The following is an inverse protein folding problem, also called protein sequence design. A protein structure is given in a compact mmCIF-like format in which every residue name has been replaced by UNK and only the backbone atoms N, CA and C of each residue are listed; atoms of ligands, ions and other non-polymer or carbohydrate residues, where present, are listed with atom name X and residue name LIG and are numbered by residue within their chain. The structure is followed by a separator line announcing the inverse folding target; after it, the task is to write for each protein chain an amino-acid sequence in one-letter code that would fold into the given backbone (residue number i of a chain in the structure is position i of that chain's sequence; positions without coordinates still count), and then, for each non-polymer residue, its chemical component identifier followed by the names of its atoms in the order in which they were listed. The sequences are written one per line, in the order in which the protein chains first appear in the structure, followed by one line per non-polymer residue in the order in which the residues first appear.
data_IF_936453695943
#
_entry.id   IF_936453695943
#
_cell.length_a   1.000
_cell.length_b   1.000
_cell.length_c   1.000
_cell.angle_alpha   90.00
_cell.angle_beta   90.00
_cell.angle_gamma   90.00
#
_symmetry.space_group_name_H-M   'P 1'
#
loop_
_entity.id
_entity.type
_entity.pdbx_description
1 polymer ?
#
# COMPACT_ATOMS: atom_id res chain seq x y z
N UNK A 1 39.90 38.63 -32.88
CA UNK A 1 38.98 37.40 -32.22
C UNK A 1 39.25 36.80 -30.97
N UNK A 2 37.96 37.30 -29.80
CA UNK A 2 38.08 36.81 -28.42
C UNK A 2 37.37 35.35 -28.90
N UNK A 3 38.26 35.00 -28.31
CA UNK A 3 37.69 33.39 -28.21
C UNK A 3 36.05 32.99 -27.71
N UNK A 4 34.84 33.02 -28.42
CA UNK A 4 33.85 32.27 -27.99
C UNK A 4 33.99 31.22 -26.87
N UNK A 5 34.82 30.78 -26.65
CA UNK A 5 34.56 29.18 -25.29
C UNK A 5 35.14 30.34 -24.07
N UNK A 6 36.09 31.24 -23.95
CA UNK A 6 35.88 31.97 -23.03
C UNK A 6 34.74 32.89 -22.17
N UNK A 7 33.60 33.02 -22.91
CA UNK A 7 32.27 33.94 -22.49
C UNK A 7 31.44 32.23 -22.14
N UNK A 8 31.66 31.09 -22.51
CA UNK A 8 30.71 30.08 -22.10
C UNK A 8 31.30 29.32 -20.74
N UNK A 9 32.65 29.78 -20.45
CA UNK A 9 33.05 29.06 -19.28
C UNK A 9 32.86 29.93 -18.32
N UNK A 10 32.52 31.47 -18.54
CA UNK A 10 32.63 32.59 -17.55
C UNK A 10 30.78 32.45 -17.07
N UNK A 11 30.23 32.21 -18.02
CA UNK A 11 28.63 31.86 -18.00
C UNK A 11 28.37 30.81 -17.51
N UNK A 12 28.84 29.17 -17.48
CA UNK A 12 28.97 28.30 -16.90
C UNK A 12 29.53 28.46 -15.32
N UNK A 13 30.54 29.19 -14.80
CA UNK A 13 30.94 29.23 -13.74
C UNK A 13 29.71 30.34 -12.80
N UNK A 14 29.29 31.56 -13.68
CA UNK A 14 28.43 32.31 -12.81
C UNK A 14 27.00 31.49 -12.64
N UNK A 15 26.48 30.37 -13.21
CA UNK A 15 25.46 29.93 -13.67
C UNK A 15 25.45 28.79 -12.42
N UNK A 16 26.22 27.77 -11.76
CA UNK A 16 27.02 26.57 -11.44
C UNK A 16 27.36 27.79 -9.75
N UNK A 17 27.93 28.33 -9.74
CA UNK A 17 27.91 29.60 -8.50
C UNK A 17 26.49 29.82 -7.80
N UNK A 18 26.00 30.36 -8.42
CA UNK A 18 24.45 31.05 -7.82
C UNK A 18 23.40 29.28 -7.63
N UNK A 19 23.44 28.69 -8.79
CA UNK A 19 22.81 26.99 -8.29
C UNK A 19 23.29 26.54 -7.20
N UNK A 20 24.70 26.27 -7.30
CA UNK A 20 24.87 25.35 -6.17
C UNK A 20 24.29 25.96 -4.88
N UNK A 21 24.62 26.78 -4.16
CA UNK A 21 24.56 27.94 -2.75
C UNK A 21 22.32 27.97 -2.86
N UNK A 22 22.15 28.01 -3.99
CA UNK A 22 20.41 27.99 -3.90
C UNK A 22 19.91 26.26 -3.83
N UNK A 23 20.59 25.16 -4.32
CA UNK A 23 20.25 23.69 -3.98
C UNK A 23 20.76 23.53 -2.32
N UNK A 24 21.89 23.79 -2.19
CA UNK A 24 22.16 23.94 -0.60
C UNK A 24 21.31 24.34 0.10
N UNK A 25 20.56 25.84 -0.11
CA UNK A 25 19.70 26.30 0.89
C UNK A 25 18.16 25.33 0.91
N UNK A 26 17.68 25.06 -0.09
CA UNK A 26 16.61 24.12 -0.52
C UNK A 26 17.02 23.28 0.39
N UNK A 27 17.88 22.11 0.77
CA UNK A 27 18.14 20.91 1.02
C UNK A 27 18.48 21.29 2.61
N UNK A 28 19.07 22.37 3.34
CA UNK A 28 18.98 23.25 4.33
C UNK A 28 17.59 23.29 4.99
N UNK A 29 16.62 23.59 4.18
CA UNK A 29 15.99 24.41 4.78
C UNK A 29 14.91 23.42 4.85
N UNK A 30 14.85 21.98 3.92
CA UNK A 30 14.06 20.99 3.94
C UNK A 30 14.68 19.97 5.42
N UNK A 31 15.78 19.69 5.04
CA UNK A 31 16.01 19.21 6.50
C UNK A 31 15.87 19.49 7.87
N UNK A 32 15.80 21.07 7.94
CA UNK A 32 15.50 22.09 8.93
C UNK A 32 13.69 21.56 9.06
N UNK A 33 12.95 21.57 8.03
CA UNK A 33 11.62 21.47 8.62
C UNK A 33 11.09 19.45 8.80
N UNK A 34 12.03 18.92 8.84
CA UNK A 34 12.52 17.82 8.98
C UNK A 34 12.44 17.46 10.22
N UNK A 35 13.80 18.09 10.64
CA UNK A 35 14.14 17.94 12.24
C UNK A 35 12.65 18.50 13.38
N UNK A 36 12.35 19.74 12.97
CA UNK A 36 11.48 20.41 13.73
C UNK A 36 9.80 19.35 13.88
N UNK A 37 9.75 19.04 12.54
CA UNK A 37 8.31 17.87 12.87
C UNK A 37 8.95 16.43 13.89
N UNK A 38 9.89 16.34 13.43
CA UNK A 38 10.43 15.19 14.27
C UNK A 38 10.74 15.74 16.39
N UNK A 39 11.11 16.98 16.36
CA UNK A 39 10.83 17.43 17.59
C UNK A 39 9.56 17.41 18.22
N UNK A 40 8.75 18.14 17.51
CA UNK A 40 7.26 18.25 17.83
C UNK A 40 6.60 16.98 18.11
N UNK A 41 6.87 16.29 17.10
CA UNK A 41 6.74 14.42 17.43
C UNK A 41 6.90 14.27 18.62
N UNK A 42 8.43 14.07 18.99
CA UNK A 42 8.56 13.76 19.93
C UNK A 42 8.56 14.66 21.21
N UNK A 43 8.05 15.80 21.46
CA UNK A 43 7.70 16.81 22.44
C UNK A 43 6.00 16.22 22.40
N UNK A 44 5.33 15.74 21.42
CA UNK A 44 4.26 15.38 21.51
C UNK A 44 3.43 14.11 22.15
N UNK A 45 4.30 12.73 21.92
CA UNK A 45 4.65 11.78 22.20
C UNK A 45 5.13 11.99 23.92
N UNK A 46 5.92 12.81 24.16
CA UNK A 46 6.14 12.78 25.95
C UNK A 46 5.37 13.40 26.35
N UNK A 47 4.00 13.73 25.90
CA UNK A 47 2.84 14.57 26.63
C UNK A 47 1.70 13.58 27.10
N UNK A 48 1.83 12.21 26.90
CA UNK A 48 1.42 10.98 27.33
C UNK A 48 -0.35 10.91 27.08
N UNK A 49 -0.58 11.40 25.85
CA UNK A 49 -1.66 11.83 25.51
C UNK A 49 -2.31 11.66 24.48
N UNK A 50 -3.48 10.99 23.97
CA UNK A 50 -4.61 11.33 23.38
C UNK A 50 -4.85 10.57 21.76
N UNK A 51 -5.95 10.17 21.46
CA UNK A 51 -6.13 9.56 20.64
C UNK A 51 -6.33 10.67 19.47
N UNK A 52 -5.51 10.76 17.80
CA UNK A 52 -5.60 11.48 17.29
C UNK A 52 -7.23 11.79 16.66
N UNK A 53 -6.91 13.02 16.72
CA UNK A 53 -8.78 13.44 15.88
C UNK A 53 -8.48 12.93 14.42
N UNK A 54 -9.75 13.25 14.03
CA UNK A 54 -10.42 12.53 12.80
C UNK A 54 -9.97 13.87 11.71
N UNK A 55 -9.35 13.31 10.79
CA UNK A 55 -8.86 13.97 9.62
C UNK A 55 -7.86 13.40 8.89
N UNK A 56 -8.30 14.17 7.50
CA UNK A 56 -7.46 13.22 6.14
C UNK A 56 -6.61 12.96 6.52
N UNK A 57 -5.00 13.73 7.24
CA UNK A 57 -3.87 13.74 7.89
C UNK A 57 -3.88 12.05 8.86
N UNK A 58 -4.11 11.90 9.22
CA UNK A 58 -4.90 10.62 10.34
C UNK A 58 -5.40 9.33 10.03
N UNK A 59 -5.99 9.42 8.60
CA UNK A 59 -6.42 8.22 7.88
C UNK A 59 -6.16 8.31 6.56
N UNK A 60 -5.51 7.35 5.61
CA UNK A 60 -4.52 6.99 4.65
C UNK A 60 -5.65 5.71 3.81
N UNK A 61 -6.20 5.95 2.66
CA UNK A 61 -6.69 4.91 2.04
C UNK A 61 -5.66 4.79 0.61
N UNK A 62 -5.10 3.53 0.76
CA UNK A 62 -4.04 3.19 -0.58
C UNK A 62 -4.40 1.75 -1.68
N UNK A 63 -4.70 2.38 -2.48
CA UNK A 63 -5.38 1.59 -3.58
C UNK A 63 -3.63 0.23 -3.43
N UNK A 64 -3.22 -0.65 -3.19
CA UNK A 64 -1.90 -1.25 -3.42
C UNK A 64 -2.41 -2.42 -4.65
N UNK A 65 -1.22 -2.24 -5.44
CA UNK A 65 -1.20 -3.08 -6.72
C UNK A 65 0.00 -4.40 -6.47
N UNK A 66 -0.14 -5.16 -6.54
CA UNK A 66 0.86 -6.64 -6.84
C UNK A 66 1.42 -6.62 -8.88
N UNK A 67 2.34 -5.95 -9.02
CA UNK A 67 2.86 -6.06 -10.22
C UNK A 67 2.94 -7.83 -10.74
N UNK A 68 2.32 -8.08 -11.66
CA UNK A 68 2.56 -9.28 -12.32
C UNK A 68 1.66 -9.57 -13.87
N UNK A 69 1.53 -10.58 -14.41
CA UNK A 69 0.82 -11.07 -15.16
C UNK A 69 -0.88 -10.92 -15.32
N UNK A 70 -1.21 -11.22 -13.78
CA UNK A 70 -2.65 -10.96 -12.95
C UNK A 70 -1.84 -10.29 -12.41
N UNK A 71 -2.59 -9.09 -12.47
CA UNK A 71 -2.28 -8.02 -11.06
C UNK A 71 -3.64 -8.27 -10.09
N UNK A 72 -2.77 -7.64 -9.12
CA UNK A 72 -3.59 -8.08 -7.71
C UNK A 72 -3.67 -7.04 -6.88
N UNK A 73 -4.91 -6.74 -6.37
CA UNK A 73 -5.19 -5.49 -5.53
C UNK A 73 -6.20 -5.56 -3.96
N UNK A 74 -4.95 -4.71 -3.16
CA UNK A 74 -5.38 -4.81 -1.87
C UNK A 74 -6.19 -3.00 -1.74
N UNK A 75 -6.98 -2.96 -1.31
CA UNK A 75 -7.72 -1.47 -0.61
C UNK A 75 -6.92 -1.71 0.86
N UNK A 76 -6.32 -0.93 1.15
CA UNK A 76 -5.39 -0.68 2.69
C UNK A 76 -6.10 0.63 3.35
N UNK A 77 -6.74 0.73 4.47
CA UNK A 77 -7.16 1.71 5.11
C UNK A 77 -6.37 1.71 6.60
N UNK A 78 -5.73 2.86 6.69
CA UNK A 78 -5.14 3.30 8.00
C UNK A 78 -5.64 4.44 8.92
N UNK A 79 -6.22 4.15 9.77
CA UNK A 79 -7.01 4.71 10.46
C UNK A 79 -6.52 4.98 12.27
N UNK A 80 -5.85 6.05 12.42
CA UNK A 80 -4.91 6.43 13.42
C UNK A 80 -6.64 6.46 14.92
N UNK A 81 -7.73 7.30 14.02
CA UNK A 81 -8.34 7.93 14.95
C UNK A 81 -9.25 6.54 15.33
N UNK A 82 -9.27 5.53 14.48
CA UNK A 82 -10.06 3.85 14.67
C UNK A 82 -9.64 3.30 15.23
N UNK A 83 -8.01 3.46 15.14
CA UNK A 83 -6.71 2.64 16.09
C UNK A 83 -7.00 1.05 15.07
N UNK A 84 -6.78 1.20 13.60
CA UNK A 84 -7.29 0.21 12.86
C UNK A 84 -6.43 0.33 11.57
N UNK A 85 -5.95 -0.50 11.18
CA UNK A 85 -5.55 -0.98 9.87
C UNK A 85 -6.25 -1.93 8.79
N UNK A 86 -6.78 -1.90 8.23
CA UNK A 86 -7.23 -2.76 7.43
C UNK A 86 -7.12 -3.42 5.86
N UNK A 87 -7.00 -4.38 5.79
CA UNK A 87 -6.41 -4.68 4.21
C UNK A 87 -7.64 -5.79 3.85
N UNK A 88 -8.07 -4.60 2.68
CA UNK A 88 -9.30 -5.20 2.40
C UNK A 88 -9.19 -5.63 0.64
N UNK A 89 -9.42 -7.09 0.77
CA UNK A 89 -9.06 -7.51 -0.35
C UNK A 89 -10.32 -7.30 -1.54
N UNK A 90 -9.11 -7.15 -2.75
CA UNK A 90 -10.25 -6.49 -3.88
C UNK A 90 -9.88 -7.88 -5.03
N UNK A 91 -10.43 -8.62 -5.81
CA UNK A 91 -10.21 -9.50 -7.02
C UNK A 91 -9.35 -8.41 -8.04
N UNK A 92 -8.91 -8.68 -8.69
CA UNK A 92 -8.27 -8.05 -10.02
C UNK A 92 -9.02 -8.32 -11.14
N UNK A 93 -10.29 -9.39 -11.14
CA UNK A 93 -10.79 -9.46 -11.98
C UNK A 93 -12.48 -8.57 -11.99
N UNK A 94 -12.28 -7.57 -10.46
CA UNK A 94 -13.31 -6.97 -10.39
C UNK A 94 -13.86 -5.80 -11.03
N UNK A 95 -14.90 -5.96 -11.69
CA UNK A 95 -15.68 -4.71 -12.42
C UNK A 95 -15.47 -3.42 -12.69
N UNK A 96 -15.00 -2.64 -13.08
CA UNK A 96 -14.90 -1.16 -13.03
C UNK A 96 -15.86 -0.52 -14.54
N UNK A 97 -16.31 0.30 -14.37
CA UNK A 97 -16.98 1.01 -15.16
C UNK A 97 -16.15 1.96 -15.93
N UNK A 98 -15.59 2.04 -17.55
CA UNK A 98 -14.94 2.34 -18.30
C UNK A 98 -16.00 3.32 -19.20
N UNK A 99 -15.43 4.52 -20.19
CA UNK A 99 -15.93 5.26 -20.81
C UNK A 99 -16.19 4.00 -22.05
N UNK A 100 -15.98 3.32 -22.61
CA UNK A 100 -16.08 2.23 -23.38
C UNK A 100 -17.14 0.60 -22.79
N UNK A 101 -17.56 0.80 -21.88
CA UNK A 101 -18.39 -0.19 -20.82
C UNK A 101 -17.50 -0.41 -19.68
N UNK A 102 -17.97 -2.08 -19.39
CA UNK A 102 -17.04 -2.84 -18.34
C UNK A 102 -15.94 -3.47 -18.36
N UNK A 103 -14.73 -3.30 -17.45
CA UNK A 103 -13.81 -4.10 -18.17
C UNK A 103 -13.55 -4.54 -16.05
N UNK A 104 -12.08 -5.38 -16.21
CA UNK A 104 -12.14 -5.69 -14.96
C UNK A 104 -10.87 -4.68 -14.36
N UNK A 105 -10.32 -4.52 -13.18
CA UNK A 105 -9.79 -3.89 -12.82
C UNK A 105 -8.05 -3.99 -13.28
N UNK A 106 -7.68 -5.40 -13.31
CA UNK A 106 -6.28 -6.23 -13.63
C UNK A 106 -6.26 -5.36 -15.32
N UNK A 107 -7.03 -5.88 -16.27
CA UNK A 107 -7.49 -5.45 -17.78
C UNK A 107 -7.26 -4.22 -18.00
N UNK A 108 -7.66 -3.35 -16.91
CA UNK A 108 -6.79 -1.56 -17.02
C UNK A 108 -5.71 -1.18 -16.63
N UNK A 109 -5.58 -1.90 -15.32
CA UNK A 109 -4.12 -1.75 -14.67
C UNK A 109 -2.91 -1.98 -16.22
N UNK A 110 -3.07 -2.93 -16.32
CA UNK A 110 -2.52 -3.61 -17.49
C UNK A 110 -2.18 -2.75 -18.75
N UNK A 111 -3.06 -2.53 -19.04
CA UNK A 111 -3.35 -1.26 -20.28
C UNK A 111 -3.35 -0.17 -20.25
N UNK A 112 -3.41 0.68 -18.65
CA UNK A 112 -3.37 1.93 -18.69
C UNK A 112 -2.70 2.52 -17.29
N UNK A 113 -1.95 1.91 -16.66
CA UNK A 113 -1.09 1.55 -15.27
C UNK A 113 -2.46 1.66 -14.14
N UNK A 114 -1.63 1.85 -13.22
CA UNK A 114 -1.98 2.08 -11.35
C UNK A 114 -3.38 3.54 -11.46
N UNK A 115 -2.82 4.40 -11.90
CA UNK A 115 -3.26 5.82 -11.90
C UNK A 115 -4.84 5.57 -12.14
N UNK A 116 -4.41 5.22 -13.37
CA UNK A 116 -6.20 4.28 -14.29
C UNK A 116 -7.19 3.57 -13.30
N UNK A 117 -6.05 2.87 -12.91
CA UNK A 117 -7.29 1.39 -12.28
C UNK A 117 -7.49 1.79 -11.17
N UNK A 118 -7.00 3.09 -10.02
CA UNK A 118 -7.55 4.08 -9.07
C UNK A 118 -8.53 5.14 -9.48
N UNK A 119 -8.36 5.62 -11.01
CA UNK A 119 -9.54 6.49 -11.14
C UNK A 119 -10.97 5.71 -11.69
N UNK A 120 -10.86 4.77 -12.22
CA UNK A 120 -11.97 3.74 -12.46
C UNK A 120 -12.43 3.10 -11.28
N UNK A 121 -11.80 2.80 -10.47
CA UNK A 121 -12.70 2.12 -9.24
C UNK A 121 -13.32 3.58 -8.86
N UNK A 122 -12.99 4.79 -8.35
CA UNK A 122 -13.32 6.01 -7.86
C UNK A 122 -14.41 6.16 -8.73
N UNK A 123 -14.44 6.42 -9.93
CA UNK A 123 -15.79 6.44 -10.90
C UNK A 123 -17.01 5.03 -10.59
N UNK A 124 -16.63 4.38 -10.18
CA UNK A 124 -17.44 2.87 -10.52
C UNK A 124 -18.05 3.36 -8.86
N UNK A 125 -17.17 3.09 -7.83
CA UNK A 125 -17.58 3.16 -6.33
C UNK A 125 -18.22 4.37 -6.12
N UNK A 126 -18.13 5.54 -6.39
CA UNK A 126 -18.29 7.22 -6.45
C UNK A 126 -17.42 7.67 -4.91
N UNK A 127 -16.64 6.96 -4.39
CA UNK A 127 -15.17 7.35 -3.43
C UNK A 127 -13.87 6.32 -3.93
N UNK A 128 -12.67 7.05 -3.81
CA UNK A 128 -11.84 6.08 -4.21
C UNK A 128 -10.46 6.50 -3.36
N UNK A 129 -9.79 4.98 -3.05
CA UNK A 129 -8.58 5.84 -2.97
C UNK A 129 -7.79 7.48 -2.46
N UNK A 130 -7.15 7.55 -1.60
CA UNK A 130 -6.47 8.87 -1.84
C UNK A 130 -5.29 8.84 -2.54
N UNK A 131 -4.49 7.79 -2.53
CA UNK A 131 -3.57 7.22 -3.42
C UNK A 131 -3.01 5.78 -3.69
N UNK A 132 -2.70 5.68 -4.95
CA UNK A 132 -1.77 4.30 -5.09
C UNK A 132 -0.61 4.09 -5.12
N UNK A 133 0.08 2.63 -4.37
CA UNK A 133 0.94 1.84 -4.44
C UNK A 133 1.11 0.88 -5.49
N UNK A 134 1.79 0.42 -6.44
CA UNK A 134 1.81 -0.23 -7.21
C UNK A 134 3.30 -0.88 -6.89
N UNK A 135 3.71 -1.99 -7.17
CA UNK A 135 5.22 -2.83 -7.07
C UNK A 135 5.22 -4.05 -7.48
N UNK A 136 6.20 -4.76 -7.86
CA UNK A 136 6.19 -6.01 -8.08
C UNK A 136 6.34 -6.91 -6.94
N UNK A 137 6.48 -8.50 -6.69
CA UNK A 137 6.14 -8.82 -5.81
C UNK A 137 7.60 -9.19 -4.77
N UNK A 138 8.64 -9.32 -5.24
CA UNK A 138 10.15 -8.85 -4.79
C UNK A 138 10.01 -7.41 -3.99
N UNK A 139 9.82 -6.42 -4.22
CA UNK A 139 9.38 -4.65 -3.41
C UNK A 139 8.83 -5.41 -2.83
N UNK A 140 7.71 -6.02 -2.58
CA UNK A 140 6.57 -6.12 -1.33
C UNK A 140 7.50 -6.56 -0.24
N UNK A 141 8.03 -7.71 -0.91
CA UNK A 141 8.89 -8.96 0.39
C UNK A 141 10.02 -8.15 0.76
N UNK A 142 11.09 -6.94 -0.05
CA UNK A 142 11.79 -5.90 0.85
C UNK A 142 10.89 -4.93 1.46
N UNK A 143 9.98 -4.67 1.57
CA UNK A 143 9.10 -3.36 2.00
C UNK A 143 8.97 -4.09 3.35
N UNK A 144 8.96 -5.78 3.78
CA UNK A 144 8.59 -5.92 4.83
C UNK A 144 10.20 -6.35 5.99
N UNK A 145 11.11 -7.05 4.82
CA UNK A 145 12.40 -6.72 5.34
C UNK A 145 12.60 -8.27 5.05
N UNK A 146 13.66 -8.86 4.71
CA UNK A 146 14.31 -10.07 4.23
C UNK A 146 13.83 -11.08 6.12
N UNK A 147 14.50 -10.90 7.06
CA UNK A 147 14.30 -11.53 8.32
C UNK A 147 13.02 -11.76 8.78
N UNK A 148 12.22 -11.09 8.60
CA UNK A 148 10.64 -11.20 8.63
C UNK A 148 9.81 -12.22 8.48
N UNK A 149 9.19 -13.24 9.60
CA UNK A 149 8.19 -14.57 9.31
C UNK A 149 6.78 -13.76 9.72
N UNK A 150 6.10 -14.68 8.94
CA UNK A 150 4.71 -14.93 9.65
C UNK A 150 4.50 -16.26 9.49
N UNK A 151 3.42 -16.61 10.80
CA UNK A 151 2.70 -17.88 10.45
C UNK A 151 1.29 -17.44 10.32
N UNK A 152 1.41 -18.35 9.26
CA UNK A 152 -0.44 -18.02 8.87
C UNK A 152 -1.22 -19.24 9.06
N UNK A 153 -2.43 -19.40 9.35
CA UNK A 153 -3.53 -20.36 10.48
C UNK A 153 -4.67 -20.67 8.62
N UNK A 154 -3.67 -21.73 7.74
CA UNK A 154 -5.01 -21.88 6.88
C UNK A 154 -6.58 -22.17 7.00
N UNK A 155 -6.28 -22.55 8.55
CA UNK A 155 -8.22 -22.03 8.66
C UNK A 155 -8.54 -21.44 8.73
N UNK A 156 -7.54 -19.91 8.40
CA UNK A 156 -8.54 -18.20 8.41
C UNK A 156 -9.19 -18.06 6.80
N UNK A 157 -8.75 -19.14 5.91
CA UNK A 157 -9.05 -18.82 4.74
C UNK A 157 -9.93 -20.19 3.69
N UNK A 158 -9.48 -21.23 4.58
CA UNK A 158 -9.88 -22.67 3.79
C UNK A 158 -10.11 -23.55 5.05
N UNK A 159 -11.28 -24.29 4.40
CA UNK A 159 -12.06 -25.35 5.31
C UNK A 159 -11.31 -26.73 5.48
N UNK A 160 -11.49 -27.50 6.02
CA UNK A 160 -10.51 -28.47 6.53
C UNK A 160 -10.87 -29.39 5.57
N UNK A 161 -11.92 -29.57 4.70
CA UNK A 161 -12.05 -30.42 3.23
C UNK A 161 -10.75 -29.55 2.18
N UNK A 162 -11.11 -28.77 1.97
CA UNK A 162 -9.93 -28.14 0.84
C UNK A 162 -8.75 -27.80 1.39
N UNK A 163 -8.62 -27.58 2.62
CA UNK A 163 -7.15 -28.14 2.82
C UNK A 163 -6.40 -29.48 2.70
N UNK A 164 -7.21 -30.85 3.07
CA UNK A 164 -7.04 -31.92 2.98
C UNK A 164 -6.90 -32.21 1.40
N UNK A 165 -7.50 -31.47 0.60
CA UNK A 165 -7.53 -31.95 -0.59
C UNK A 165 -6.71 -31.29 -1.85
N UNK A 166 -6.29 -29.95 -1.09
CA UNK A 166 -4.56 -29.59 -1.49
C UNK A 166 -3.42 -30.16 -1.03
N UNK A 167 -3.47 -31.02 0.15
CA UNK A 167 -2.35 -31.89 0.71
C UNK A 167 -1.89 -31.16 1.38
N UNK A 168 -2.43 -30.21 2.42
CA UNK A 168 -2.15 -29.58 3.72
C UNK A 168 -2.25 -30.58 4.64
N UNK A 169 -1.62 -30.98 5.58
CA UNK A 169 -1.50 -31.82 6.82
C UNK A 169 -1.47 -31.03 7.59
N UNK A 170 -1.09 -29.85 7.70
CA UNK A 170 -0.59 -28.48 9.02
C UNK A 170 -1.49 -27.28 8.79
N UNK A 171 -1.94 -27.16 9.99
CA UNK A 171 -3.04 -25.94 9.85
C UNK A 171 -1.90 -24.92 9.60
N UNK A 172 -1.01 -24.70 10.10
CA UNK A 172 0.44 -23.63 10.14
C UNK A 172 1.05 -23.57 8.82
N UNK A 173 1.19 -22.72 8.46
CA UNK A 173 2.53 -22.30 7.36
C UNK A 173 3.26 -21.46 7.49
N UNK A 174 4.49 -21.64 7.69
CA UNK A 174 5.73 -20.44 8.00
C UNK A 174 6.10 -19.80 6.76
N UNK A 175 5.84 -18.49 6.58
CA UNK A 175 5.97 -18.11 5.78
C UNK A 175 7.07 -16.80 5.53
N UNK A 176 8.25 -16.64 4.60
CA UNK A 176 8.59 -15.58 4.73
C UNK A 176 8.95 -14.45 3.53
N UNK A 177 9.14 -13.21 3.47
CA UNK A 177 8.59 -12.61 2.46
C UNK A 177 9.36 -13.47 0.87
N UNK A 178 10.44 -13.87 0.46
CA UNK A 178 10.44 -14.68 -0.52
C UNK A 178 9.55 -15.79 -0.85
N UNK A 179 8.88 -16.27 0.18
CA UNK A 179 8.07 -17.74 -0.41
C UNK A 179 6.77 -17.28 -0.32
N UNK A 180 6.33 -15.67 -0.14
CA UNK A 180 5.23 -15.40 0.48
C UNK A 180 4.38 -15.44 -1.25
N UNK A 181 4.78 -14.84 -2.34
CA UNK A 181 4.23 -14.54 -3.50
C UNK A 181 3.71 -15.88 -4.39
N UNK A 182 4.73 -16.85 -4.01
CA UNK A 182 4.93 -18.25 -4.47
C UNK A 182 3.69 -18.90 -4.13
N UNK A 183 3.62 -18.91 -2.29
CA UNK A 183 2.29 -19.29 -1.54
C UNK A 183 0.94 -18.70 -2.26
N UNK A 184 1.10 -17.42 -2.17
CA UNK A 184 -0.21 -16.96 -2.89
C UNK A 184 -0.77 -16.61 -3.86
N UNK A 185 0.25 -17.41 -5.25
CA UNK A 185 0.08 -17.42 -6.62
C UNK A 185 -0.29 -19.12 -6.75
N UNK A 186 0.25 -19.98 -6.27
CA UNK A 186 0.61 -21.23 -6.07
C UNK A 186 -1.15 -21.76 -5.53
N UNK A 187 -1.25 -21.26 -4.11
CA UNK A 187 -2.48 -21.51 -3.29
C UNK A 187 -3.68 -20.79 -4.17
N UNK A 188 -3.46 -19.52 -4.58
CA UNK A 188 -4.52 -18.57 -5.50
C UNK A 188 -5.09 -19.34 -6.66
N UNK A 189 -4.26 -19.84 -7.56
CA UNK A 189 -4.91 -20.68 -8.41
C UNK A 189 -6.21 -22.05 -8.30
N UNK A 190 -5.51 -22.34 -7.32
CA UNK A 190 -6.57 -23.13 -6.54
C UNK A 190 -8.42 -22.71 -6.04
N UNK A 191 -8.26 -20.94 -6.19
CA UNK A 191 -9.12 -20.72 -5.42
C UNK A 191 -9.70 -19.87 -6.49
N UNK A 192 -11.45 -19.98 -5.84
CA UNK A 192 -12.24 -18.60 -6.41
C UNK A 192 -11.78 -17.05 -6.34
N UNK A 193 -11.88 -16.30 -7.42
CA UNK A 193 -10.78 -14.80 -7.34
C UNK A 193 -11.29 -14.29 -6.04
N UNK A 194 -12.33 -14.33 -5.73
CA UNK A 194 -12.49 -13.71 -4.10
C UNK A 194 -11.65 -14.55 -3.04
N UNK A 195 -11.74 -15.62 -2.93
CA UNK A 195 -10.97 -16.24 -2.16
C UNK A 195 -9.24 -16.20 -2.58
N UNK A 196 -9.02 -16.54 -3.31
CA UNK A 196 -7.83 -15.53 -3.47
C UNK A 196 -7.58 -14.19 -3.08
N UNK A 197 -8.15 -13.63 -3.48
CA UNK A 197 -7.65 -11.97 -2.76
C UNK A 197 -7.77 -12.11 -1.37
N UNK A 198 -8.96 -12.87 -0.61
CA UNK A 198 -8.92 -12.61 0.88
C UNK A 198 -7.90 -13.16 1.22
N UNK A 199 -7.05 -14.35 0.74
CA UNK A 199 -5.79 -14.95 0.90
C UNK A 199 -5.02 -13.90 1.32
N UNK A 200 -4.56 -13.41 -0.02
CA UNK A 200 -3.63 -12.01 0.02
C UNK A 200 -3.65 -10.92 1.21
N UNK A 201 -5.11 -10.31 1.52
CA UNK A 201 -5.37 -9.67 2.47
C UNK A 201 -5.08 -10.30 3.70
N UNK A 202 -5.25 -11.49 3.83
CA UNK A 202 -4.92 -12.61 5.51
C UNK A 202 -3.48 -12.91 5.72
N UNK A 203 -2.92 -12.77 4.78
CA UNK A 203 -1.56 -13.17 4.53
C UNK A 203 -0.77 -12.27 5.46
N UNK A 204 -1.00 -10.72 4.07
CA UNK A 204 -0.19 -9.54 4.58
C UNK A 204 -0.93 -8.78 5.65
N UNK A 205 -2.12 -8.88 6.14
CA UNK A 205 -2.46 -8.55 7.68
C UNK A 205 -1.53 -9.76 8.98
N UNK A 206 -1.49 -10.55 8.47
CA UNK A 206 -0.75 -11.72 8.77
C UNK A 206 0.80 -10.88 9.48
N UNK A 207 1.38 -10.77 8.36
CA UNK A 207 2.90 -10.24 8.90
C UNK A 207 2.87 -8.97 9.70
N UNK A 208 1.87 -8.07 9.40
CA UNK A 208 1.97 -6.59 10.30
C UNK A 208 1.62 -7.13 11.94
N UNK A 209 0.00 -7.83 12.11
CA UNK A 209 0.16 -8.48 13.62
C UNK A 209 1.17 -9.00 14.31
N UNK A 210 1.90 -9.90 13.26
CA UNK A 210 3.10 -10.60 14.01
C UNK A 210 4.27 -9.65 14.28
N UNK A 211 4.09 -8.90 13.58
CA UNK A 211 5.50 -8.11 13.21
C UNK A 211 5.00 -6.40 13.69
N UNK A 212 4.53 -6.15 14.69
CA UNK A 212 3.83 -4.46 14.90
C UNK A 212 5.18 -3.61 14.79
N UNK A 213 6.20 -3.80 14.51
CA UNK A 213 7.69 -3.03 14.27
C UNK A 213 7.82 -2.41 13.13
N UNK A 214 7.19 -3.28 12.36
CA UNK A 214 7.12 -2.75 10.68
C UNK A 214 6.38 -2.02 10.36
N UNK A 215 5.08 -1.08 11.08
CA UNK A 215 4.27 0.16 11.09
C UNK A 215 5.50 0.88 11.01
N UNK A 216 6.29 0.80 11.96
CA UNK A 216 7.37 2.19 11.69
C UNK A 216 8.71 1.91 11.18
N UNK A 217 8.52 0.93 10.57
CA UNK A 217 9.86 0.81 9.56
C UNK A 217 9.14 0.86 7.72
N UNK A 218 7.91 0.80 7.95
CA UNK A 218 7.38 0.72 6.59
C UNK A 218 7.37 1.67 5.56
N UNK A 219 7.26 3.07 6.57
CA UNK A 219 7.66 4.38 5.38
C UNK A 219 9.12 4.72 4.80
N UNK A 220 10.02 4.42 5.48
CA UNK A 220 11.56 4.53 5.53
C UNK A 220 11.72 3.29 4.12
N UNK A 221 11.38 2.25 4.52
CA UNK A 221 11.01 0.92 3.23
C UNK A 221 10.68 1.71 2.05
N UNK A 222 9.23 2.00 2.04
CA UNK A 222 8.71 2.72 1.05
C UNK A 222 9.90 3.79 0.27
N UNK A 223 10.05 4.95 0.84
CA UNK A 223 10.68 5.69 0.40
C UNK A 223 12.29 5.15 0.05
N UNK A 224 13.15 3.90 0.60
CA UNK A 224 14.25 3.42 -0.30
C UNK A 224 13.93 2.08 -1.51
N UNK A 225 12.37 1.83 -1.67
CA UNK A 225 12.13 1.59 -3.00
C UNK A 225 11.98 2.48 -3.76
N UNK A 226 11.34 3.92 -3.51
CA UNK A 226 11.17 4.60 -4.72
C UNK A 226 11.18 4.68 -6.00
N UNK A 227 12.35 4.05 -6.54
CA UNK A 227 12.87 4.01 -7.20
C UNK A 227 12.20 2.82 -8.42
N UNK A 228 11.71 1.43 -7.56
CA UNK A 228 11.15 -0.12 -8.09
C UNK A 228 9.52 0.28 -8.00
N UNK A 229 8.97 1.50 -7.57
CA UNK A 229 7.43 1.92 -7.07
C UNK A 229 6.77 2.51 -7.75
N UNK A 230 5.69 2.27 -8.73
CA UNK A 230 4.49 3.61 -9.10
C UNK A 230 3.89 3.90 -7.87
N UNK A 231 3.68 5.09 -7.88
CA UNK A 231 2.67 5.71 -6.95
C UNK A 231 2.94 7.29 -7.07
N UNK A 232 1.67 7.82 -6.42
CA UNK A 232 1.52 9.20 -6.57
C UNK A 232 1.67 9.57 -5.04
N UNK A 233 1.39 8.12 -4.11
CA UNK A 233 2.22 9.51 -2.95
C UNK A 233 3.53 9.96 -2.61
N UNK A 234 3.11 11.66 -2.29
CA UNK A 234 3.90 12.61 -1.94
C UNK A 234 5.09 12.45 -0.76
N UNK A 235 6.04 13.12 -0.99
CA UNK A 235 6.62 13.64 0.24
C UNK A 235 5.98 14.09 1.65
N UNK A 236 4.70 14.55 1.53
CA UNK A 236 4.31 15.18 2.40
C UNK A 236 3.02 13.91 2.94
N UNK A 237 2.42 12.84 2.16
CA UNK A 237 1.45 12.08 2.14
C UNK A 237 2.20 10.57 3.49
N UNK A 238 3.90 10.71 2.55
CA UNK A 238 4.48 9.80 3.31
C UNK A 238 5.06 10.34 4.63
N UNK A 239 4.91 11.52 5.20
CA UNK A 239 5.43 12.20 6.50
C UNK A 239 3.97 11.88 7.42
N UNK A 240 3.31 12.00 6.79
CA UNK A 240 1.65 11.81 7.71
C UNK A 240 1.50 10.73 8.17
N UNK A 241 1.68 9.85 6.56
CA UNK A 241 1.60 8.45 7.57
C UNK A 241 2.76 7.85 8.43
N UNK A 242 3.70 8.37 8.08
CA UNK A 242 5.08 7.67 9.48
C UNK A 242 4.30 8.30 10.72
N UNK A 243 3.78 9.53 10.90
CA UNK A 243 3.10 10.16 12.13
C UNK A 243 2.16 8.96 12.73
N UNK A 244 1.28 8.87 11.43
CA UNK A 244 -0.02 7.35 11.97
C UNK A 244 0.48 6.36 12.50
N UNK A 245 1.39 5.41 11.35
CA UNK A 245 1.99 4.59 12.18
C UNK A 245 2.87 4.11 12.83
N UNK A 246 3.37 5.25 13.35
CA UNK A 246 4.11 5.83 14.82
C UNK A 246 3.35 5.30 15.81
N UNK A 247 2.14 6.11 15.51
CA UNK A 247 1.25 6.31 16.79
C UNK A 247 0.47 5.05 17.04
N UNK A 248 0.16 4.14 15.69
CA UNK A 248 -0.64 2.95 15.79
C UNK A 248 0.46 2.28 16.47
N UNK A 249 1.62 1.97 16.40
CA UNK A 249 2.81 1.15 16.54
C UNK A 249 3.08 1.57 17.99
N UNK A 250 2.94 1.64 18.61
CA UNK A 250 2.80 2.74 20.30
C UNK A 250 1.57 2.12 21.21
N UNK A 251 0.82 1.69 20.07
CA UNK A 251 -0.69 1.22 21.22
C UNK A 251 -1.11 -0.15 20.64
N UNK A 252 -1.10 -0.78 21.84
CA UNK A 252 -1.11 -2.28 22.17
C UNK A 252 -2.51 -2.43 21.35
N UNK A 253 -3.31 -1.76 21.77
CA UNK A 253 -4.75 -1.81 20.97
C UNK A 253 -5.02 -1.56 19.78
N UNK A 254 -3.78 -1.35 18.98
CA UNK A 254 -4.28 -1.18 17.24
C UNK A 254 -4.47 -2.38 16.88
N UNK A 255 -5.69 -2.71 16.12
CA UNK A 255 -5.92 -3.73 15.27
C UNK A 255 -5.70 -3.90 13.98
N UNK A 256 -5.63 -5.25 13.21
CA UNK A 256 -4.69 -5.04 12.06
C UNK A 256 -5.72 -6.12 11.77
N UNK A 257 -6.93 -6.03 10.59
CA UNK A 257 -8.03 -6.45 9.83
C UNK A 257 -7.69 -6.55 8.49
N UNK A 258 -8.60 -7.65 8.03
CA UNK A 258 -8.98 -8.13 6.89
C UNK A 258 -10.10 -8.68 6.49
N UNK A 259 -10.44 -8.25 5.20
CA UNK A 259 -11.89 -8.59 5.40
C UNK A 259 -11.72 -8.52 3.57
N UNK A 260 -12.77 -8.99 2.85
CA UNK A 260 -12.96 -9.54 1.46
C UNK A 260 -14.22 -8.57 1.15
N UNK A 261 -14.36 -7.94 -0.43
CA UNK A 261 -15.44 -7.22 -0.67
C UNK A 261 -16.19 -7.87 -1.34
N UNK A 262 -17.99 -8.34 -1.14
CA UNK A 262 -18.66 -9.04 -1.63
C UNK A 262 -19.29 -8.53 -2.81
N UNK A 263 -19.04 -9.68 -3.25
CA UNK A 263 -19.91 -10.21 -4.77
C UNK A 263 -19.69 -11.20 -5.39
N UNK A 264 -20.40 -11.50 -6.94
CA UNK A 264 -20.50 -12.77 -7.31
C UNK A 264 -19.76 -12.44 -8.50
N UNK A 265 -18.91 -13.77 -8.99
CA UNK A 265 -18.29 -14.31 -9.89
C UNK A 265 -19.45 -14.36 -11.27
N UNK A 266 -19.49 -13.85 -12.09
CA UNK A 266 -19.42 -13.81 -13.60
C UNK A 266 -18.85 -13.94 -14.84
N UNK A 267 -19.19 -14.54 -15.72
CA UNK A 267 -18.55 -14.65 -17.36
C UNK A 267 -17.82 -13.35 -17.85
N UNK A 268 -17.84 -12.22 -16.98
CA UNK A 268 -17.47 -10.87 -17.51
C UNK A 268 -16.50 -10.39 -16.63
N UNK A 269 -16.09 -11.25 -15.04
CA UNK A 269 -15.13 -10.66 -14.22
C UNK A 269 -16.24 -10.49 -13.09
N UNK A 270 -15.58 -10.50 -11.66
CA UNK A 270 -15.99 -10.36 -10.65
C UNK A 270 -16.80 -9.13 -9.98
N UNK A 271 -18.03 -9.25 -10.13
CA UNK A 271 -19.06 -7.91 -10.00
C UNK A 271 -19.30 -8.06 -8.48
N UNK A 272 -19.28 -6.75 -7.88
CA UNK A 272 -19.31 -6.07 -6.68
C UNK A 272 -21.10 -5.97 -6.39
N UNK A 273 -21.48 -6.49 -5.54
CA UNK A 273 -22.70 -6.61 -5.04
C UNK A 273 -22.97 -4.95 -4.03
N UNK A 274 -24.27 -5.15 -3.98
CA UNK A 274 -24.82 -4.04 -2.88
C UNK A 274 -24.33 -4.13 -1.96
N UNK A 275 -24.02 -4.79 -0.87
CA UNK A 275 -23.22 -5.12 0.49
C UNK A 275 -21.85 -4.60 -0.21
N UNK A 276 -20.82 -5.31 -1.06
CA UNK A 276 -19.74 -5.09 -1.36
C UNK A 276 -19.71 -3.74 -1.74
N UNK A 277 -20.08 -2.81 -2.68
CA UNK A 277 -20.26 -1.53 -2.33
C UNK A 277 -20.37 -1.03 -1.73
N UNK A 278 -21.19 -1.27 -0.11
CA UNK A 278 -21.40 -0.21 1.13
C UNK A 278 -20.32 -0.67 1.37
N UNK A 279 -19.70 -1.79 1.48
CA UNK A 279 -18.31 -1.70 2.70
C UNK A 279 -17.04 -1.49 1.79
N UNK A 280 -17.27 -1.12 0.45
CA UNK A 280 -15.87 -0.60 -0.01
C UNK A 280 -15.85 1.16 0.10
N UNK A 281 -17.21 1.79 0.57
CA UNK A 281 -17.16 2.91 0.16
C UNK A 281 -17.00 3.18 2.35
N UNK A 282 -17.36 2.50 3.11
CA UNK A 282 -17.15 2.55 4.58
C UNK A 282 -15.65 2.42 4.40
N UNK A 283 -15.17 1.99 3.38
CA UNK A 283 -13.97 1.64 3.85
C UNK A 283 -12.84 3.24 3.07
N UNK A 284 -13.46 3.52 2.15
CA UNK A 284 -12.88 4.77 1.60
C UNK A 284 -13.80 6.33 1.98
N UNK A 285 -14.60 6.45 2.68
CA UNK A 285 -14.99 7.41 3.75
C UNK A 285 -14.27 7.79 4.62
#
# INVERSE_FOLDING_TARGET
MRSRKGLFWRSLFWTLLTLVPLCAAVLFFAGQRDRQARLELAAAAGRGQVGMEQGAQNTHRILLAVQGEQPEFLLLRIDAPARTVTFCALPGQTLVNAPEGKTTLADCYLTAGPARAAQLLTDTLGAGPDAYFAATPDTYGQLVGSDTTARFDLAAVLTLARRRALGYTDNVVELTPDTTEDFLQTLGAELDPADAAQLRAAVWSAYLRQNPALLTLLVDAVREQSARTLTDLTAQDLLEMEQTLTFLSDRTEAAIEYTVLSGTDTAAGYLLDEAGTEQALQLLE
#
